data_IF_524427993689
#
_entry.id   IF_524427993689
#
_cell.length_a   1.000
_cell.length_b   1.000
_cell.length_c   1.000
_cell.angle_alpha   90.00
_cell.angle_beta   90.00
_cell.angle_gamma   90.00
#
_symmetry.space_group_name_H-M   'P 1'
#
loop_
_entity.id
_entity.type
_entity.pdbx_description
1 polymer ?
#
# COMPACT_ATOMS: atom_id res chain seq x y z
N UNK A 1 25.05 -22.24 -24.56
CA UNK A 1 23.46 -21.30 -24.75
C UNK A 1 22.39 -21.48 -23.49
N UNK A 2 22.36 -20.19 -22.71
CA UNK A 2 21.55 -20.26 -21.30
C UNK A 2 20.43 -20.15 -22.28
N UNK A 3 19.61 -21.44 -21.83
CA UNK A 3 17.68 -20.85 -21.83
C UNK A 3 17.04 -20.22 -20.61
N UNK A 4 16.68 -19.20 -21.66
CA UNK A 4 16.08 -18.13 -20.69
C UNK A 4 14.91 -19.44 -20.19
N UNK A 5 14.53 -19.39 -18.86
CA UNK A 5 13.27 -19.94 -18.45
C UNK A 5 11.93 -18.22 -18.13
N UNK A 6 10.59 -18.85 -18.62
CA UNK A 6 9.82 -17.72 -18.29
C UNK A 6 9.33 -17.14 -16.98
N UNK A 7 9.85 -15.73 -16.55
CA UNK A 7 9.14 -15.53 -15.39
C UNK A 7 7.83 -15.54 -15.09
N UNK A 8 7.26 -16.29 -14.32
CA UNK A 8 5.97 -16.09 -13.67
C UNK A 8 5.63 -14.87 -12.95
N UNK A 9 5.01 -13.68 -13.34
CA UNK A 9 4.16 -12.75 -12.68
C UNK A 9 4.04 -13.46 -11.62
N UNK A 10 2.59 -13.95 -11.47
CA UNK A 10 2.21 -14.05 -10.32
C UNK A 10 3.03 -15.13 -9.19
N UNK A 11 4.29 -15.38 -9.32
CA UNK A 11 5.01 -16.12 -8.25
C UNK A 11 5.99 -14.32 -7.51
N UNK A 12 6.09 -13.40 -8.69
CA UNK A 12 6.91 -12.77 -8.10
C UNK A 12 6.01 -11.00 -7.98
N UNK A 13 4.67 -10.80 -8.23
CA UNK A 13 4.46 -10.09 -7.24
C UNK A 13 3.40 -10.17 -6.02
N UNK A 14 3.05 -9.59 -5.32
CA UNK A 14 2.67 -9.41 -4.20
C UNK A 14 1.39 -9.98 -4.10
N UNK A 15 0.94 -10.64 -3.15
CA UNK A 15 -1.10 -11.07 -3.73
C UNK A 15 -1.79 -9.84 -3.78
N UNK A 16 -2.92 -9.63 -4.32
CA UNK A 16 -3.60 -8.61 -5.13
C UNK A 16 -5.16 -9.34 -4.68
N UNK A 17 -6.10 -8.24 -4.37
CA UNK A 17 -7.17 -8.48 -4.66
C UNK A 17 -8.07 -7.36 -5.45
N UNK A 18 -8.67 -7.35 -5.92
CA UNK A 18 -9.72 -6.29 -7.01
C UNK A 18 -8.71 -5.01 -6.78
N UNK A 19 -7.61 -5.50 -7.95
CA UNK A 19 -6.57 -4.65 -8.21
C UNK A 19 -6.11 -3.68 -7.33
N UNK A 20 -5.74 -3.99 -5.85
CA UNK A 20 -5.05 -3.86 -4.82
C UNK A 20 -4.30 -4.70 -4.20
N UNK A 21 -3.60 -4.20 -3.28
CA UNK A 21 -2.76 -5.32 -2.44
C UNK A 21 -3.73 -5.91 -1.55
N UNK A 22 -3.33 -7.36 -1.07
CA UNK A 22 -4.52 -7.75 -0.49
C UNK A 22 -4.57 -7.63 1.28
N UNK A 23 -3.47 -6.94 1.84
CA UNK A 23 -3.12 -5.65 3.03
C UNK A 23 -3.87 -4.66 2.84
N UNK A 24 -3.98 -3.99 1.83
CA UNK A 24 -4.69 -2.61 2.15
C UNK A 24 -6.10 -3.31 1.77
N UNK A 25 -6.16 -3.99 1.04
CA UNK A 25 -7.69 -4.34 0.66
C UNK A 25 -8.86 -4.68 1.81
N UNK A 26 -7.78 -5.35 2.66
CA UNK A 26 -8.44 -5.80 4.60
C UNK A 26 -8.40 -5.04 5.22
N UNK A 27 -7.68 -3.73 5.25
CA UNK A 27 -7.47 -2.56 5.56
C UNK A 27 -8.65 -1.59 5.29
N UNK A 28 -8.86 -1.29 4.01
CA UNK A 28 -10.12 -1.02 3.66
C UNK A 28 -11.12 -1.25 4.24
N UNK A 29 -11.85 -2.57 3.87
CA UNK A 29 -12.67 -3.46 4.32
C UNK A 29 -13.27 -3.25 5.88
N UNK A 30 -12.18 -3.45 7.06
CA UNK A 30 -11.72 -3.20 8.48
C UNK A 30 -12.14 -1.78 8.67
N UNK A 31 -11.67 -0.95 8.12
CA UNK A 31 -11.57 0.49 8.48
C UNK A 31 -13.41 1.01 8.50
N UNK A 32 -13.88 0.40 7.32
CA UNK A 32 -14.88 0.81 6.48
C UNK A 32 -16.08 0.26 7.22
N UNK A 33 -15.89 -1.27 7.56
CA UNK A 33 -17.04 -1.64 8.74
C UNK A 33 -16.95 -1.19 9.89
N UNK A 34 -16.01 -0.89 11.02
CA UNK A 34 -15.85 -0.07 11.75
C UNK A 34 -16.61 1.56 11.80
N UNK A 35 -16.41 2.21 11.04
CA UNK A 35 -16.66 3.42 10.14
C UNK A 35 -18.49 3.67 10.52
N UNK A 36 -18.93 2.23 9.40
CA UNK A 36 -20.03 1.91 9.54
C UNK A 36 -21.12 1.99 10.60
N UNK A 37 -20.21 0.60 11.43
CA UNK A 37 -21.13 0.73 13.12
C UNK A 37 -21.32 1.88 13.89
N UNK A 38 -19.63 2.40 13.66
CA UNK A 38 -20.10 3.58 14.18
C UNK A 38 -21.09 4.49 13.97
N UNK A 39 -21.13 5.12 12.99
CA UNK A 39 -22.05 6.33 11.91
C UNK A 39 -23.24 5.76 11.82
N UNK A 40 -23.35 4.71 11.59
CA UNK A 40 -24.59 3.70 11.60
C UNK A 40 -25.57 4.27 9.87
N UNK A 41 -24.32 4.81 9.11
CA UNK A 41 -24.81 5.36 7.76
C UNK A 41 -23.90 5.02 6.58
N UNK A 42 -25.04 4.70 5.40
CA UNK A 42 -24.43 3.54 4.82
C UNK A 42 -23.42 4.57 3.49
N UNK A 43 -23.25 5.73 4.22
CA UNK A 43 -22.26 6.67 3.44
C UNK A 43 -20.81 6.31 3.99
N UNK A 44 -20.80 5.33 4.66
CA UNK A 44 -19.31 4.61 4.54
C UNK A 44 -18.78 4.05 3.30
N UNK A 45 -19.99 3.51 2.81
CA UNK A 45 -20.03 2.46 1.46
C UNK A 45 -19.15 3.20 0.35
N UNK A 46 -19.93 4.48 -0.12
CA UNK A 46 -19.05 5.44 -0.94
C UNK A 46 -18.11 6.05 -0.98
N UNK A 47 -17.49 6.22 0.51
CA UNK A 47 -16.48 6.82 0.72
C UNK A 47 -15.01 5.88 0.83
N UNK A 48 -15.73 4.44 1.14
CA UNK A 48 -14.75 3.21 1.16
C UNK A 48 -14.74 2.91 -0.58
N UNK A 49 -15.09 2.77 -1.58
CA UNK A 49 -15.34 3.01 -2.93
C UNK A 49 -14.36 3.78 -2.99
N UNK A 50 -14.16 4.85 -3.17
CA UNK A 50 -13.77 6.24 -3.61
C UNK A 50 -11.94 5.88 -2.95
N UNK A 51 -11.88 5.70 -1.83
CA UNK A 51 -10.58 4.96 -1.00
C UNK A 51 -10.08 4.03 -1.88
N UNK A 52 -10.59 2.78 -1.93
CA UNK A 52 -9.97 1.45 -2.82
C UNK A 52 -9.93 2.15 -4.20
N UNK A 53 -10.92 2.95 -5.12
CA UNK A 53 -10.53 3.67 -6.23
C UNK A 53 -8.97 4.35 -6.46
N UNK A 54 -8.60 5.01 -5.07
CA UNK A 54 -7.46 5.89 -5.17
C UNK A 54 -6.49 4.19 -5.01
N UNK A 55 -6.35 3.86 -4.20
CA UNK A 55 -5.80 2.30 -4.50
C UNK A 55 -5.32 2.03 -5.19
N UNK A 56 -6.75 1.24 -5.66
CA UNK A 56 -6.50 0.68 -7.15
C UNK A 56 -5.49 1.51 -8.28
N UNK A 57 -5.47 3.04 -8.61
CA UNK A 57 -4.80 3.67 -8.93
C UNK A 57 -3.38 3.77 -8.74
N UNK A 58 -2.87 3.68 -7.79
CA UNK A 58 -1.81 3.81 -7.23
C UNK A 58 -0.97 2.32 -7.03
N UNK A 59 -2.01 1.53 -7.20
CA UNK A 59 -0.97 0.09 -7.95
C UNK A 59 -0.99 0.21 -9.21
N UNK A 60 -1.78 0.64 -9.72
CA UNK A 60 -1.56 0.53 -11.54
C UNK A 60 0.12 0.75 -11.45
N UNK A 61 1.01 2.01 -10.75
CA UNK A 61 2.12 2.70 -10.95
C UNK A 61 3.15 1.26 -10.46
N UNK A 62 2.66 1.09 -9.13
CA UNK A 62 3.88 -0.31 -8.41
C UNK A 62 2.86 -0.70 -7.41
N UNK A 63 2.62 -2.18 -7.73
CA UNK A 63 1.69 -2.98 -6.96
C UNK A 63 2.31 -2.88 -5.47
N UNK A 64 3.32 -3.31 -5.21
CA UNK A 64 4.36 -3.22 -4.04
C UNK A 64 3.81 -1.64 -3.13
N UNK A 65 3.12 -1.03 -3.82
CA UNK A 65 3.52 0.73 -3.58
C UNK A 65 3.18 1.05 -1.67
N UNK A 66 1.85 -0.03 -1.44
CA UNK A 66 1.60 -0.18 0.41
C UNK A 66 2.29 -0.92 1.43
N UNK A 67 3.20 -1.53 0.54
CA UNK A 67 4.45 -2.65 1.50
C UNK A 67 5.65 -1.66 1.62
N UNK A 68 6.04 -0.80 0.50
CA UNK A 68 6.99 -0.45 0.89
C UNK A 68 6.56 0.69 1.43
N UNK A 69 5.44 1.31 1.35
CA UNK A 69 5.28 2.63 2.21
C UNK A 69 5.47 2.44 3.69
N UNK A 70 4.21 1.08 3.94
CA UNK A 70 4.71 0.49 5.00
C UNK A 70 5.69 0.26 5.94
N UNK A 71 6.97 -0.36 4.98
CA UNK A 71 7.91 -0.51 5.21
C UNK A 71 9.04 0.74 5.94
N UNK A 72 8.60 1.77 4.78
CA UNK A 72 9.31 3.10 5.24
C UNK A 72 8.72 3.42 5.96
N UNK A 73 7.59 3.93 6.97
CA UNK A 73 7.56 4.18 7.52
C UNK A 73 7.53 3.32 9.43
N UNK A 74 7.61 1.92 9.08
CA UNK A 74 8.07 1.32 10.41
C UNK A 74 9.53 0.82 10.13
N UNK A 75 10.03 1.01 9.53
CA UNK A 75 12.01 0.64 9.58
C UNK A 75 12.97 1.64 9.16
N UNK A 76 12.46 3.12 8.47
CA UNK A 76 13.39 3.85 7.77
C UNK A 76 12.53 5.61 7.91
N UNK A 77 12.27 5.66 9.46
CA UNK A 77 11.70 6.69 9.89
C UNK A 77 12.88 7.68 9.61
N UNK A 78 12.00 8.87 9.49
CA UNK A 78 12.52 10.26 8.66
C UNK A 78 14.00 10.75 10.02
N UNK A 79 15.09 11.08 9.77
CA UNK A 79 15.63 11.30 11.02
C UNK A 79 15.90 13.03 11.12
N UNK A 80 16.41 13.24 12.62
CA UNK A 80 16.21 14.92 12.53
C UNK A 80 17.31 15.55 11.56
N UNK A 81 18.08 15.30 11.18
CA UNK A 81 19.32 15.86 10.51
C UNK A 81 19.05 15.66 8.69
N UNK A 82 17.76 15.16 8.02
CA UNK A 82 16.83 14.90 6.98
C UNK A 82 17.10 16.27 5.82
N UNK A 83 16.47 17.17 6.82
CA UNK A 83 16.51 18.16 6.36
C UNK A 83 17.81 19.09 5.19
N UNK A 84 19.06 18.43 6.45
CA UNK A 84 20.52 18.90 5.96
C UNK A 84 20.96 18.35 4.63
N UNK A 85 20.49 16.71 4.75
CA UNK A 85 21.37 15.89 3.96
C UNK A 85 20.08 15.39 2.92
N UNK A 86 18.85 15.56 2.93
CA UNK A 86 17.79 14.71 2.06
C UNK A 86 17.50 13.71 2.06
N UNK A 87 18.26 12.97 2.80
CA UNK A 87 18.35 11.50 3.16
C UNK A 87 18.66 11.32 4.43
N UNK A 88 18.04 10.11 5.02
CA UNK A 88 18.39 9.31 6.35
C UNK A 88 20.14 8.97 6.04
N UNK A 89 20.88 9.98 6.61
CA UNK A 89 22.31 10.13 7.09
C UNK A 89 22.57 9.48 8.09
N UNK A 90 23.54 9.06 8.38
CA UNK A 90 24.29 8.49 9.70
C UNK A 90 25.53 9.73 10.34
N UNK A 91 25.67 10.82 8.68
CA UNK A 91 26.75 11.53 9.18
C UNK A 91 25.56 12.76 10.25
N UNK A 92 26.17 13.64 11.21
CA UNK A 92 25.76 14.82 11.94
C UNK A 92 25.07 16.04 10.94
#
# INVERSE_FOLDING_TARGET
MTARAPVFRALTRPQMFGGVTFSFFILNMAITTEAFLITRSFLALPVALLVHGAGYVACLREPRIFDIWLTKVSRCARVRNWRRWGCNSYAP
#
